data_IF_834105496042
#
_entry.id   IF_834105496042
#
_cell.length_a   1.000
_cell.length_b   1.000
_cell.length_c   1.000
_cell.angle_alpha   90.00
_cell.angle_beta   90.00
_cell.angle_gamma   90.00
#
_symmetry.space_group_name_H-M   'P 1'
#
loop_
_entity.id
_entity.type
_entity.pdbx_description
1 polymer ?
#
# COMPACT_ATOMS: atom_id res chain seq x y z
N UNK A 1 -21.47 12.38 7.97
CA UNK A 1 -20.06 11.86 6.99
C UNK A 1 -18.88 10.98 7.07
N UNK A 2 -19.03 10.18 8.52
CA UNK A 2 -17.80 9.68 9.24
C UNK A 2 -18.13 8.45 8.16
N UNK A 3 -19.06 7.78 8.10
CA UNK A 3 -19.05 6.03 6.98
C UNK A 3 -18.23 6.36 5.74
N UNK A 4 -18.88 7.59 4.41
CA UNK A 4 -17.85 7.86 3.74
C UNK A 4 -16.40 8.16 3.60
N UNK A 5 -16.21 8.61 4.65
CA UNK A 5 -14.59 8.62 5.34
C UNK A 5 -13.57 7.26 5.55
N UNK A 6 -14.71 6.85 6.75
CA UNK A 6 -14.08 5.13 6.73
C UNK A 6 -14.24 4.11 5.90
N UNK A 7 -15.11 4.07 4.38
CA UNK A 7 -14.89 3.17 3.42
C UNK A 7 -13.98 4.18 2.29
N UNK A 8 -13.83 5.09 2.33
CA UNK A 8 -12.78 5.73 1.69
C UNK A 8 -11.40 5.31 1.94
N UNK A 9 -11.12 5.79 3.52
CA UNK A 9 -9.46 4.91 3.81
C UNK A 9 -9.44 3.14 3.40
N UNK A 10 -10.52 2.60 3.70
CA UNK A 10 -10.88 1.36 3.80
C UNK A 10 -10.45 0.49 2.60
N UNK A 11 -10.63 1.27 1.36
CA UNK A 11 -10.54 1.42 -0.13
C UNK A 11 -9.31 1.62 -0.30
N UNK A 12 -8.56 2.59 -0.26
CA UNK A 12 -7.38 3.12 0.09
C UNK A 12 -5.82 2.13 0.03
N UNK A 13 -6.38 1.80 1.44
CA UNK A 13 -5.78 0.59 1.98
C UNK A 13 -5.46 -0.86 1.29
N UNK A 14 -6.91 -1.34 0.85
CA UNK A 14 -7.32 -2.41 0.13
C UNK A 14 -6.43 -2.14 -1.62
N UNK A 15 -6.54 -1.37 -2.10
CA UNK A 15 -5.67 -0.84 -3.41
C UNK A 15 -4.14 -1.20 -3.25
N UNK A 16 -3.80 -0.17 -1.98
CA UNK A 16 -2.18 -0.39 -1.36
C UNK A 16 -1.84 -1.57 -1.75
N UNK A 17 -2.25 -2.31 -0.54
CA UNK A 17 -2.17 -4.22 -0.31
C UNK A 17 -2.26 -4.69 -1.66
N UNK A 18 -3.08 -4.41 -2.59
CA UNK A 18 -3.62 -5.24 -4.04
C UNK A 18 -2.27 -5.27 -4.83
N UNK A 19 -2.53 -3.57 -4.93
CA UNK A 19 -1.14 -2.72 -6.06
C UNK A 19 -0.16 -2.92 -5.31
N UNK A 20 0.59 -3.30 -3.88
CA UNK A 20 1.51 -3.60 -3.84
C UNK A 20 2.15 -5.71 -4.41
N UNK A 21 1.01 -5.99 -3.95
CA UNK A 21 1.08 -7.52 -4.15
C UNK A 21 1.20 -7.83 -5.63
N UNK A 22 0.59 -7.10 -6.60
CA UNK A 22 0.69 -7.32 -8.46
C UNK A 22 2.38 -7.10 -7.85
N UNK A 23 3.18 -5.58 -7.95
CA UNK A 23 3.89 -5.18 -7.98
C UNK A 23 4.96 -6.44 -7.75
N UNK A 24 5.34 -7.68 -6.31
CA UNK A 24 5.62 -8.48 -5.75
C UNK A 24 6.28 -9.65 -6.95
N UNK A 25 4.63 -9.72 -7.59
CA UNK A 25 4.29 -10.86 -8.45
C UNK A 25 4.55 -10.30 -9.85
N UNK A 26 4.71 -9.17 -10.15
CA UNK A 26 5.44 -8.80 -11.77
C UNK A 26 6.92 -8.72 -12.45
N UNK A 27 6.79 -10.32 -12.33
CA UNK A 27 8.49 -11.03 -12.98
C UNK A 27 9.37 -9.82 -14.17
N UNK A 28 8.63 -8.73 -13.88
CA UNK A 28 9.46 -7.43 -15.19
C UNK A 28 10.39 -6.54 -14.04
N UNK A 29 11.35 -6.77 -13.54
CA UNK A 29 12.77 -6.15 -13.08
C UNK A 29 13.37 -6.75 -12.24
N UNK A 30 14.68 -6.42 -12.23
CA UNK A 30 15.99 -7.04 -11.49
C UNK A 30 15.76 -7.92 -10.14
N UNK A 31 15.75 -8.82 -10.55
CA UNK A 31 15.76 -10.04 -9.15
C UNK A 31 16.71 -9.92 -8.23
N UNK A 32 16.99 -9.41 -7.60
CA UNK A 32 17.97 -9.62 -6.11
C UNK A 32 17.39 -10.57 -5.45
N UNK A 33 17.30 -11.99 -5.56
CA UNK A 33 17.53 -12.65 -4.10
C UNK A 33 15.78 -13.28 -4.48
N UNK A 34 15.72 -13.61 -5.70
CA UNK A 34 14.09 -14.00 -6.10
C UNK A 34 12.79 -13.02 -5.45
N UNK A 35 13.14 -11.95 -4.85
CA UNK A 35 12.24 -10.72 -4.34
C UNK A 35 12.48 -10.06 -5.58
N UNK A 36 11.19 -8.77 -6.27
CA UNK A 36 11.02 -8.20 -6.79
C UNK A 36 11.24 -6.91 -5.85
N UNK A 37 12.64 -6.40 -6.21
CA UNK A 37 13.29 -5.00 -5.34
C UNK A 37 12.13 -3.79 -5.39
N UNK A 38 11.24 -3.55 -6.60
CA UNK A 38 10.66 -2.65 -7.32
C UNK A 38 9.24 -2.82 -6.62
N UNK A 39 9.03 -4.11 -6.35
CA UNK A 39 7.60 -4.30 -5.88
C UNK A 39 7.85 -4.20 -4.00
N UNK A 40 8.84 -4.37 -3.60
CA UNK A 40 9.08 -4.66 -1.85
C UNK A 40 9.51 -3.35 -1.78
N UNK A 41 10.19 -1.97 -2.93
CA UNK A 41 9.98 -0.72 -2.44
C UNK A 41 8.57 0.06 -2.53
N UNK A 42 7.66 -0.47 -3.36
CA UNK A 42 5.97 -0.29 -3.48
C UNK A 42 5.17 -0.30 -2.23
N UNK A 43 5.84 -1.96 -1.78
CA UNK A 43 5.16 -2.40 -0.28
C UNK A 43 5.57 -1.11 0.61
N UNK A 44 6.68 -1.46 0.87
CA UNK A 44 7.27 -0.27 2.15
C UNK A 44 6.65 0.93 1.81
N UNK A 45 6.82 1.39 0.33
CA UNK A 45 5.90 3.34 0.20
C UNK A 45 4.46 3.06 0.33
N UNK A 46 3.68 2.01 0.49
CA UNK A 46 1.95 1.44 0.40
C UNK A 46 1.99 1.75 1.73
N UNK A 47 3.10 1.35 2.73
CA UNK A 47 2.54 0.84 4.35
C UNK A 47 2.51 2.13 5.13
N UNK A 48 3.85 2.82 4.65
CA UNK A 48 4.25 4.33 5.10
C UNK A 48 2.92 5.47 4.91
N UNK A 49 2.67 5.17 3.45
CA UNK A 49 1.13 6.40 2.82
C UNK A 49 0.06 5.67 4.13
N UNK A 50 0.09 4.49 4.08
CA UNK A 50 -1.19 4.03 5.01
C UNK A 50 -1.45 4.51 6.34
N UNK A 51 -0.31 4.08 7.07
CA UNK A 51 0.19 4.61 8.69
C UNK A 51 -0.07 6.09 8.15
N UNK A 52 0.32 6.78 7.88
CA UNK A 52 0.02 8.06 7.79
C UNK A 52 -1.01 8.66 7.73
N UNK A 53 -1.79 8.20 6.55
CA UNK A 53 -3.13 8.45 6.66
C UNK A 53 -4.12 7.77 7.95
N UNK A 54 -4.36 6.57 8.18
CA UNK A 54 -4.74 6.52 9.72
C UNK A 54 -4.31 6.95 10.50
N UNK A 55 -3.16 7.41 10.57
CA UNK A 55 -2.81 9.02 11.78
C UNK A 55 -3.46 9.75 11.62
N UNK A 56 -3.47 10.38 10.74
CA UNK A 56 -4.33 12.02 10.40
C UNK A 56 -5.64 11.66 10.79
N UNK A 57 -6.35 10.59 10.42
CA UNK A 57 -7.61 10.69 10.35
C UNK A 57 -7.77 9.94 12.08
N UNK A 58 -7.08 9.26 12.66
CA UNK A 58 -7.36 9.18 14.15
C UNK A 58 -7.18 10.66 14.76
N UNK A 59 -6.08 10.95 14.94
CA UNK A 59 -5.97 12.47 15.05
C UNK A 59 -6.97 13.46 15.17
N UNK A 60 -7.85 13.25 13.99
CA UNK A 60 -8.72 14.39 13.56
C UNK A 60 -10.20 14.03 13.95
#
# INVERSE_FOLDING_TARGET
>A
DDLKNQLSISLIVAALLVGSSIAILADKGPKVWDISVIGFVGFVLSAVIGIYLIYKYLRN
#
